data_IF_459197497295
#
_entry.id   IF_459197497295
#
_cell.length_a   1.000
_cell.length_b   1.000
_cell.length_c   1.000
_cell.angle_alpha   90.00
_cell.angle_beta   90.00
_cell.angle_gamma   90.00
#
_symmetry.space_group_name_H-M   'P 1'
#
loop_
_entity.id
_entity.type
_entity.pdbx_description
1 polymer ?
#
# COMPACT_ATOMS: atom_id res chain seq x y z
N UNK A 1 -8.04 -22.93 -5.97
CA UNK A 1 -7.74 -21.90 -6.45
C UNK A 1 -6.33 -21.71 -7.39
N UNK A 2 -5.25 -22.09 -6.78
CA UNK A 2 -4.05 -22.31 -7.46
C UNK A 2 -4.20 -22.83 -8.80
N UNK A 3 -4.42 -24.32 -9.08
CA UNK A 3 -4.80 -24.62 -10.13
C UNK A 3 -5.50 -23.64 -11.46
N UNK A 4 -6.38 -23.05 -11.22
CA UNK A 4 -6.66 -22.37 -11.84
C UNK A 4 -6.26 -21.13 -12.32
N UNK A 5 -5.15 -20.64 -11.32
CA UNK A 5 -4.28 -19.49 -11.69
C UNK A 5 -3.33 -20.31 -12.15
N UNK A 6 -2.30 -21.18 -12.13
CA UNK A 6 -2.01 -21.70 -12.73
C UNK A 6 -1.88 -22.23 -14.37
N UNK A 7 -3.77 -22.07 -14.63
CA UNK A 7 -4.47 -22.54 -16.00
C UNK A 7 -4.31 -21.40 -16.51
N UNK A 8 -4.68 -20.49 -15.85
CA UNK A 8 -4.64 -18.81 -16.27
C UNK A 8 -3.18 -18.42 -16.69
N UNK A 9 -2.50 -18.56 -15.87
CA UNK A 9 -0.74 -18.15 -16.63
C UNK A 9 0.07 -18.65 -17.95
N UNK A 10 -0.79 -19.91 -18.30
CA UNK A 10 -0.67 -20.04 -19.45
C UNK A 10 -0.83 -19.27 -20.64
N UNK A 11 -1.89 -18.54 -20.51
CA UNK A 11 -2.69 -17.96 -21.32
C UNK A 11 -2.41 -16.17 -20.75
N UNK A 12 -1.50 -15.69 -19.85
CA UNK A 12 -1.59 -14.23 -19.83
C UNK A 12 -0.76 -14.02 -18.40
N UNK A 13 0.41 -13.22 -18.29
CA UNK A 13 0.93 -13.03 -17.10
C UNK A 13 0.40 -12.67 -15.96
N UNK A 14 0.59 -13.26 -14.73
CA UNK A 14 -0.14 -13.39 -13.73
C UNK A 14 0.81 -12.62 -12.71
N UNK A 15 0.16 -11.78 -11.56
CA UNK A 15 0.92 -11.13 -10.74
C UNK A 15 0.55 -10.98 -9.32
N UNK A 16 0.84 -11.21 -8.41
CA UNK A 16 0.23 -10.87 -6.70
C UNK A 16 1.41 -9.39 -5.98
N UNK A 17 0.37 -8.67 -5.78
CA UNK A 17 0.53 -7.40 -5.04
C UNK A 17 0.00 -7.39 -3.73
N UNK A 18 0.71 -6.89 -2.50
CA UNK A 18 0.10 -7.32 -1.27
C UNK A 18 0.98 -5.76 -0.57
N UNK A 19 0.20 -5.18 0.72
CA UNK A 19 1.16 -4.48 1.47
C UNK A 19 1.82 -5.15 2.67
N UNK A 20 1.78 -6.58 2.84
CA UNK A 20 2.49 -6.95 3.66
C UNK A 20 4.10 -6.93 2.82
N UNK A 21 5.11 -7.78 4.19
CA UNK A 21 5.79 -8.26 3.17
C UNK A 21 6.06 -10.13 2.77
N UNK A 22 7.37 -10.63 2.15
CA UNK A 22 7.37 -11.34 1.50
C UNK A 22 6.87 -12.83 2.35
N UNK A 23 7.72 -12.61 3.83
CA UNK A 23 7.18 -13.95 4.48
C UNK A 23 5.59 -14.25 4.73
N UNK A 24 4.92 -13.25 4.83
CA UNK A 24 3.61 -12.82 4.79
C UNK A 24 2.83 -13.30 3.85
N UNK A 25 3.34 -12.97 2.42
CA UNK A 25 2.95 -13.40 1.21
C UNK A 25 3.32 -15.19 1.18
N UNK A 26 4.08 -15.70 1.21
CA UNK A 26 4.52 -17.00 1.52
C UNK A 26 3.64 -18.24 2.66
N UNK A 27 3.41 -17.33 3.51
CA UNK A 27 2.66 -17.75 4.37
C UNK A 27 1.61 -17.97 3.66
N UNK A 28 0.75 -17.18 3.24
CA UNK A 28 -0.66 -17.12 1.89
C UNK A 28 -0.97 -18.19 0.88
N UNK A 29 0.51 -17.54 -0.18
CA UNK A 29 0.25 -18.37 -1.11
C UNK A 29 1.32 -19.50 -1.07
N UNK A 30 1.85 -19.79 -0.43
CA UNK A 30 3.23 -20.66 -0.62
C UNK A 30 4.73 -20.56 -0.60
N UNK A 31 5.62 -20.95 0.56
CA UNK A 31 6.46 -20.91 -0.23
C UNK A 31 7.65 -20.33 -1.62
N UNK A 32 6.59 -21.01 -2.38
CA UNK A 32 7.05 -21.25 -3.77
C UNK A 32 6.11 -19.99 -4.33
N UNK A 33 5.56 -19.04 -4.10
CA UNK A 33 5.05 -17.92 -4.35
C UNK A 33 5.88 -17.19 -5.34
N UNK A 34 7.26 -16.70 -5.56
CA UNK A 34 7.97 -16.24 -6.50
C UNK A 34 8.21 -17.08 -8.11
N UNK A 35 7.80 -18.82 -8.02
CA UNK A 35 8.08 -19.00 -9.04
C UNK A 35 6.34 -19.35 -9.48
N UNK A 36 5.42 -19.53 -8.82
CA UNK A 36 3.83 -19.63 -9.35
C UNK A 36 3.68 -18.41 -9.75
N UNK A 37 4.21 -17.25 -9.97
CA UNK A 37 3.45 -15.84 -10.60
C UNK A 37 4.87 -15.14 -11.08
N UNK A 38 4.75 -14.53 -12.25
CA UNK A 38 5.58 -13.85 -13.35
C UNK A 38 6.11 -12.79 -12.62
N UNK A 39 5.09 -12.53 -11.90
CA UNK A 39 5.59 -10.63 -10.72
C UNK A 39 4.81 -11.05 -9.12
N UNK A 40 5.38 -10.44 -8.34
CA UNK A 40 4.99 -10.61 -6.86
C UNK A 40 5.65 -9.82 -6.48
N UNK A 41 4.94 -9.00 -5.82
CA UNK A 41 4.94 -7.41 -5.43
C UNK A 41 4.74 -7.15 -3.69
N UNK A 42 5.55 -7.72 -2.91
CA UNK A 42 5.22 -7.34 -1.19
C UNK A 42 5.41 -5.65 -1.32
N UNK A 43 4.77 -5.52 0.00
CA UNK A 43 4.94 -4.07 0.26
C UNK A 43 4.57 -3.09 -0.74
N UNK A 44 3.66 -3.25 -1.56
CA UNK A 44 3.05 -2.65 -2.52
C UNK A 44 3.78 -2.34 -3.51
N UNK A 45 4.77 -3.36 -3.70
CA UNK A 45 5.82 -3.26 -4.79
C UNK A 45 7.47 -2.45 -4.27
N UNK A 46 7.41 -1.82 -3.37
CA UNK A 46 8.60 -1.73 -2.93
C UNK A 46 9.57 -2.73 -3.01
N UNK A 47 9.47 -4.14 -2.89
CA UNK A 47 10.08 -5.13 -3.00
C UNK A 47 9.00 -5.81 -4.64
N UNK A 48 10.45 -6.14 -5.37
CA UNK A 48 9.47 -6.42 -6.37
C UNK A 48 10.29 -8.29 -6.88
N UNK A 49 9.52 -9.18 -7.30
CA UNK A 49 10.40 -10.02 -8.04
C UNK A 49 9.27 -9.88 -10.12
N UNK A 50 10.35 -10.60 -10.46
CA UNK A 50 9.85 -10.73 -11.58
C UNK A 50 10.25 -12.12 -12.43
N UNK A 51 9.76 -12.93 -12.85
CA UNK A 51 10.12 -14.46 -13.25
C UNK A 51 11.82 -15.11 -12.31
N UNK A 52 10.69 -15.08 -10.59
CA UNK A 52 11.60 -15.58 -10.08
C UNK A 52 12.50 -15.13 -9.66
N UNK A 53 13.15 -14.07 -10.02
CA UNK A 53 13.99 -13.17 -9.60
C UNK A 53 14.21 -11.82 -8.87
N UNK A 54 14.89 -11.53 -8.07
CA UNK A 54 14.55 -9.89 -7.60
C UNK A 54 14.84 -8.70 -8.86
N UNK A 55 14.25 -8.12 -8.87
CA UNK A 55 14.14 -6.91 -9.65
C UNK A 55 14.54 -5.71 -8.92
N UNK A 56 13.87 -5.33 -7.83
CA UNK A 56 14.13 -4.34 -7.11
C UNK A 56 13.61 -4.58 -5.45
N UNK A 57 14.41 -3.90 -4.54
CA UNK A 57 14.15 -3.27 -3.23
C UNK A 57 14.37 -1.94 -3.39
N UNK A 58 13.14 -1.03 -2.44
CA UNK A 58 13.55 0.35 -2.12
C UNK A 58 12.93 0.39 -0.37
N UNK A 59 13.59 1.70 0.00
CA UNK A 59 13.81 1.68 1.31
C UNK A 59 12.82 3.26 1.32
N UNK A 60 12.42 3.27 2.63
CA UNK A 60 11.92 4.62 3.02
C UNK A 60 13.13 5.96 2.96
N UNK A 61 14.01 5.40 3.32
CA UNK A 61 15.36 6.04 4.09
C UNK A 61 15.91 6.67 2.55
N UNK A 62 16.28 5.22 2.10
CA UNK A 62 16.80 5.74 0.09
C UNK A 62 16.06 6.73 -0.47
N UNK A 63 14.80 6.63 0.01
CA UNK A 63 13.63 7.89 -0.41
C UNK A 63 13.82 9.39 -0.44
N UNK A 64 13.66 9.26 1.00
CA UNK A 64 13.21 10.70 1.31
C UNK A 64 14.42 10.87 2.13
N UNK A 65 15.57 10.49 2.25
CA UNK A 65 17.11 10.33 3.15
C UNK A 65 17.00 10.75 4.41
N UNK A 66 17.75 10.17 5.16
CA UNK A 66 17.99 10.44 6.90
C UNK A 66 17.80 11.61 7.18
N UNK A 67 18.16 12.93 7.06
CA UNK A 67 17.68 14.14 7.59
C UNK A 67 16.46 14.59 7.54
N UNK A 68 15.48 14.35 6.39
CA UNK A 68 14.18 14.37 6.34
C UNK A 68 13.68 12.87 7.37
N UNK A 69 13.93 12.09 7.48
CA UNK A 69 13.52 10.91 8.73
C UNK A 69 13.72 11.41 9.86
N UNK A 70 14.82 11.64 9.99
CA UNK A 70 15.26 12.20 11.36
C UNK A 70 14.01 13.20 11.74
N UNK A 71 13.86 14.16 11.14
CA UNK A 71 12.85 15.29 11.58
C UNK A 71 11.42 14.74 11.60
N UNK A 72 10.68 13.73 11.25
CA UNK A 72 9.78 12.77 11.23
C UNK A 72 9.95 12.56 12.71
N UNK A 73 10.83 11.50 12.75
CA UNK A 73 10.83 10.85 13.78
C UNK A 73 11.18 12.25 15.03
N UNK A 74 11.87 13.00 14.92
CA UNK A 74 11.72 13.87 16.73
C UNK A 74 10.37 14.00 16.39
N UNK A 75 9.95 15.14 15.28
CA UNK A 75 8.92 15.87 15.09
C UNK A 75 7.74 14.54 15.88
N UNK A 76 7.57 13.76 16.06
CA UNK A 76 6.12 12.29 16.19
C UNK A 76 6.98 12.09 17.55
N UNK A 77 8.09 12.26 18.19
CA UNK A 77 8.80 11.76 19.56
C UNK A 77 8.18 12.61 20.17
N UNK A 78 8.41 14.00 19.94
CA UNK A 78 8.03 15.01 20.83
C UNK A 78 6.41 15.36 20.85
N UNK A 79 6.19 15.26 19.89
CA UNK A 79 4.42 15.52 20.25
C UNK A 79 3.80 13.99 20.71
N UNK A 80 4.70 12.94 20.73
CA UNK A 80 3.90 12.22 21.60
C UNK A 80 3.96 11.85 22.90
N UNK A 81 5.17 12.50 23.58
CA UNK A 81 5.53 13.02 24.49
C UNK A 81 4.68 13.98 25.29
N UNK A 82 3.96 15.22 24.30
CA UNK A 82 2.98 15.89 25.20
C UNK A 82 1.72 15.41 24.97
N UNK A 83 1.53 14.76 24.22
CA UNK A 83 0.16 14.10 24.78
C UNK A 83 0.00 13.25 25.62
N UNK A 84 -1.49 13.92 26.66
CA UNK A 84 -1.69 13.29 27.56
C UNK A 84 -2.50 11.96 27.49
N UNK A 85 -1.98 10.77 27.56
CA UNK A 85 -3.11 9.54 27.18
C UNK A 85 -3.33 9.05 28.94
N UNK A 86 -4.00 8.36 29.06
CA UNK A 86 -4.55 7.48 30.43
C UNK A 86 -3.45 6.42 30.63
N UNK A 87 -2.88 5.53 29.28
CA UNK A 87 -1.79 4.76 29.12
C UNK A 87 -0.54 5.10 27.92
N UNK A 88 0.72 4.75 28.42
CA UNK A 88 1.68 4.75 27.29
C UNK A 88 2.40 3.60 27.49
N UNK A 89 3.01 2.88 26.42
CA UNK A 89 3.56 1.50 26.79
C UNK A 89 4.92 1.86 25.96
N UNK A 90 5.25 1.23 24.89
CA UNK A 90 6.40 1.30 23.99
C UNK A 90 6.26 1.04 22.68
N UNK A 91 6.98 1.11 21.56
CA UNK A 91 6.96 0.79 20.32
C UNK A 91 6.22 2.27 19.72
N UNK A 92 6.54 3.17 20.02
CA UNK A 92 5.36 4.80 19.19
C UNK A 92 5.98 4.50 18.26
N UNK A 93 6.95 4.20 17.53
CA UNK A 93 7.56 4.12 16.24
C UNK A 93 8.14 3.32 15.88
N UNK A 94 7.55 2.48 14.81
CA UNK A 94 7.84 1.20 14.18
C UNK A 94 8.21 1.40 12.87
N UNK A 95 9.70 1.28 12.81
CA UNK A 95 10.47 2.11 11.26
C UNK A 95 10.34 0.63 10.08
N UNK A 96 9.66 0.39 9.08
CA UNK A 96 9.44 -0.33 8.37
C UNK A 96 10.34 0.19 6.91
N UNK A 97 10.39 -1.18 6.37
CA UNK A 97 11.51 -1.04 4.59
C UNK A 97 10.78 0.27 3.79
N UNK A 98 9.13 0.30 4.00
CA UNK A 98 7.92 1.05 3.22
C UNK A 98 7.98 2.02 4.17
N UNK A 99 7.88 2.49 5.14
CA UNK A 99 7.06 3.40 6.39
C UNK A 99 7.36 2.93 7.21
N UNK A 100 6.64 4.64 7.97
CA UNK A 100 6.84 4.91 9.75
C UNK A 100 5.63 4.27 10.21
N UNK A 101 5.73 3.49 10.82
CA UNK A 101 4.18 3.07 11.82
C UNK A 101 4.40 3.85 13.26
N UNK A 102 3.41 5.30 13.62
CA UNK A 102 3.30 6.03 14.61
C UNK A 102 2.32 5.65 15.30
N UNK A 103 2.37 4.95 16.57
CA UNK A 103 1.31 4.76 17.62
C UNK A 103 1.03 5.86 18.80
N UNK A 104 0.51 6.71 19.49
CA UNK A 104 0.37 7.42 20.36
C UNK A 104 0.17 6.71 21.76
N UNK A 105 -0.25 5.44 21.77
CA UNK A 105 -0.30 4.55 22.97
C UNK A 105 0.71 3.86 23.29
N UNK A 106 1.21 3.68 21.50
CA UNK A 106 2.50 2.58 21.19
C UNK A 106 1.91 1.41 21.19
N UNK A 107 2.44 0.82 20.64
CA UNK A 107 2.18 -1.18 19.52
C UNK A 107 2.19 -1.69 20.70
N UNK A 108 3.21 -1.77 21.86
CA UNK A 108 3.13 -2.20 22.86
C UNK A 108 2.36 -2.67 23.98
N UNK A 109 0.92 -2.34 23.67
CA UNK A 109 -0.35 -2.39 24.55
C UNK A 109 -0.56 -3.76 24.00
N UNK A 110 -1.27 -3.94 24.97
CA UNK A 110 -2.78 -5.27 25.65
C UNK A 110 -3.81 -5.03 24.29
N UNK A 111 -4.63 -6.15 24.38
CA UNK A 111 -5.89 -6.22 23.34
C UNK A 111 -6.84 -4.90 24.08
N UNK A 112 -7.17 -4.97 25.38
CA UNK A 112 -8.22 -4.46 26.58
C UNK A 112 -7.30 -2.69 25.89
N UNK A 113 -5.98 -2.54 26.08
CA UNK A 113 -5.25 -1.10 26.13
C UNK A 113 -5.97 -0.58 24.49
N UNK A 114 -5.86 -1.52 23.49
CA UNK A 114 -6.05 -1.38 22.21
C UNK A 114 -7.53 -0.41 22.02
N UNK A 115 -8.43 -1.45 22.62
CA UNK A 115 -9.82 -0.82 22.47
C UNK A 115 -10.39 0.80 23.72
N UNK A 116 -9.56 0.24 24.76
CA UNK A 116 -9.94 1.81 25.55
C UNK A 116 -9.21 2.98 24.69
N UNK A 117 -8.15 2.48 24.00
CA UNK A 117 -7.19 4.24 22.80
C UNK A 117 -8.29 3.82 22.59
N UNK A 118 -8.48 2.73 21.26
CA UNK A 118 -9.56 3.11 20.18
C UNK A 118 -10.96 4.24 20.43
N UNK A 119 -11.14 3.87 21.72
CA UNK A 119 -12.78 4.59 22.13
C UNK A 119 -12.20 6.08 22.39
N UNK A 120 -11.35 6.12 23.28
CA UNK A 120 -10.32 7.57 23.48
C UNK A 120 -10.36 8.28 22.13
N UNK A 121 -9.39 8.11 21.10
CA UNK A 121 -9.29 8.42 20.12
C UNK A 121 -10.49 8.82 19.03
N UNK A 122 -11.76 7.78 19.39
CA UNK A 122 -13.08 8.09 18.17
C UNK A 122 -13.84 10.05 19.48
N UNK A 123 -13.36 9.98 20.68
CA UNK A 123 -14.03 10.91 21.43
C UNK A 123 -13.13 11.83 21.16
N UNK A 124 -12.27 12.09 21.55
CA UNK A 124 -10.99 12.99 21.34
C UNK A 124 -10.51 13.43 20.13
N UNK A 125 -10.48 12.69 18.91
CA UNK A 125 -9.64 12.72 17.50
C UNK A 125 -8.25 12.44 17.54
N UNK A 126 -7.64 12.07 18.56
CA UNK A 126 -6.11 12.35 18.89
C UNK A 126 -5.42 12.12 17.62
N UNK A 127 -5.85 10.71 17.00
CA UNK A 127 -4.84 10.29 15.98
C UNK A 127 -4.74 11.57 14.51
N UNK A 128 -6.57 11.85 14.71
CA UNK A 128 -6.96 12.93 13.38
C UNK A 128 -5.94 13.99 13.41
N UNK A 129 -6.13 15.04 14.76
CA UNK A 129 -5.17 16.13 15.24
C UNK A 129 -3.45 15.61 15.14
N UNK A 130 -3.17 14.63 15.16
CA UNK A 130 -1.80 14.74 14.78
C UNK A 130 -1.37 14.20 13.72
N UNK A 131 -1.81 13.64 12.65
CA UNK A 131 -2.06 13.92 11.55
C UNK A 131 -2.40 15.21 10.61
N UNK A 132 -3.47 15.95 11.00
CA UNK A 132 -3.29 17.39 10.74
C UNK A 132 -2.28 18.05 10.75
N UNK A 133 -1.70 18.14 12.14
CA UNK A 133 -0.51 18.77 12.67
C UNK A 133 0.91 18.47 11.58
N UNK A 134 1.46 16.97 11.56
CA UNK A 134 2.16 16.68 10.99
C UNK A 134 1.77 16.97 9.12
N UNK A 135 0.89 16.64 8.46
CA UNK A 135 0.95 17.51 7.31
C UNK A 135 0.68 19.05 6.94
N UNK A 136 0.74 19.88 8.02
CA UNK A 136 1.13 20.93 8.54
C UNK A 136 2.55 21.57 8.26
N UNK A 137 3.23 20.46 9.34
CA UNK A 137 4.71 20.81 9.46
C UNK A 137 5.48 20.19 8.30
N UNK A 138 4.80 19.02 7.83
CA UNK A 138 5.81 18.24 6.34
C UNK A 138 5.11 18.67 5.17
N UNK A 139 4.27 19.77 5.14
CA UNK A 139 3.66 20.10 3.73
C UNK A 139 4.78 20.35 2.44
N UNK A 140 4.26 19.91 1.44
CA UNK A 140 5.35 19.82 0.21
C UNK A 140 6.77 19.30 0.84
N UNK A 141 6.50 18.33 1.74
CA UNK A 141 7.48 16.99 0.99
C UNK A 141 7.46 15.65 0.73
N UNK A 142 6.42 15.66 -0.08
CA UNK A 142 6.05 14.30 -0.29
C UNK A 142 6.04 13.27 0.20
N UNK A 143 5.01 13.47 1.85
CA UNK A 143 5.01 12.53 2.42
C UNK A 143 3.04 12.61 2.51
N UNK A 144 2.70 11.38 2.56
CA UNK A 144 1.23 10.79 2.89
C UNK A 144 1.10 10.25 4.43
N UNK A 145 0.65 10.91 5.01
CA UNK A 145 -0.32 10.01 6.72
C UNK A 145 -1.60 9.31 6.31
N UNK A 146 -1.66 8.48 7.15
CA UNK A 146 -2.93 7.87 6.77
C UNK A 146 -3.27 6.83 8.09
N UNK A 147 -4.65 7.24 8.26
CA UNK A 147 -4.87 6.39 9.95
C UNK A 147 -5.32 5.08 9.74
N UNK A 148 -4.58 4.31 10.39
CA UNK A 148 -4.14 2.68 9.90
C UNK A 148 -5.01 2.06 11.28
N UNK A 149 -5.49 1.16 11.44
CA UNK A 149 -6.30 -0.02 12.54
C UNK A 149 -7.26 1.08 13.75
N UNK A 150 -6.89 0.71 14.90
CA UNK A 150 -7.20 1.46 16.03
C UNK A 150 -6.23 2.01 16.75
N UNK A 151 -4.67 1.98 16.83
CA UNK A 151 -4.17 2.80 16.94
C UNK A 151 -2.90 3.28 16.77
N UNK A 152 -2.65 3.35 15.34
CA UNK A 152 -1.71 3.62 14.85
C UNK A 152 -2.09 4.30 13.39
N UNK A 153 -0.97 5.25 12.64
CA UNK A 153 -0.70 6.18 11.67
C UNK A 153 0.35 5.64 10.95
N UNK A 154 0.26 5.71 9.68
CA UNK A 154 1.18 5.23 8.63
C UNK A 154 1.38 6.37 8.20
N UNK A 155 2.97 6.42 7.79
CA UNK A 155 3.66 7.50 7.13
C UNK A 155 4.49 7.25 6.15
N UNK A 156 4.33 7.55 4.61
CA UNK A 156 4.90 7.07 3.83
C UNK A 156 4.71 7.91 2.66
N UNK A 157 5.75 7.51 1.57
CA UNK A 157 6.16 9.15 0.37
C UNK A 157 4.96 8.43 -0.48
N UNK A 158 4.83 9.11 -0.92
CA UNK A 158 3.60 9.89 -1.59
C UNK A 158 3.36 8.88 -2.99
N UNK A 159 1.90 7.76 -3.07
CA UNK A 159 2.23 7.21 -4.44
C UNK A 159 2.74 5.58 -3.31
N UNK A 160 3.41 5.59 -2.46
CA UNK A 160 3.30 4.45 -2.05
C UNK A 160 2.37 3.22 -1.56
N UNK A 161 1.53 3.47 -2.44
CA UNK A 161 0.40 3.03 -2.11
C UNK A 161 0.54 1.73 -3.65
N UNK A 162 -0.54 0.93 -3.40
CA UNK A 162 -0.76 -0.40 -4.64
C UNK A 162 -0.24 0.51 -5.83
N UNK A 163 -0.57 1.30 -6.19
CA UNK A 163 -0.12 1.90 -7.71
C UNK A 163 1.57 1.79 -7.61
N UNK A 164 2.07 1.74 -6.77
CA UNK A 164 3.58 1.92 -7.04
C UNK A 164 4.17 0.48 -7.75
N UNK A 165 3.42 -0.71 -7.91
CA UNK A 165 3.93 -2.01 -8.48
C UNK A 165 3.43 -1.66 -10.03
N UNK A 166 2.69 -0.87 -10.45
CA UNK A 166 2.33 -0.42 -11.71
C UNK A 166 3.72 0.06 -12.44
N UNK A 167 4.67 0.75 -12.22
CA UNK A 167 5.70 1.26 -12.59
C UNK A 167 6.57 0.15 -13.05
N UNK A 168 6.54 -0.71 -12.28
CA UNK A 168 7.54 -2.02 -12.67
C UNK A 168 6.68 -3.15 -13.94
N UNK A 169 5.52 -2.87 -13.76
CA UNK A 169 4.48 -3.57 -14.92
C UNK A 169 4.98 -2.27 -16.23
N UNK A 170 4.97 -1.19 -16.33
CA UNK A 170 4.96 -0.55 -17.37
C UNK A 170 5.82 -1.04 -18.65
N UNK A 171 7.23 -1.27 -17.68
CA UNK A 171 8.36 -1.82 -18.66
C UNK A 171 7.99 -2.73 -19.53
N UNK A 172 6.70 -3.86 -19.38
CA UNK A 172 6.64 -4.84 -20.13
C UNK A 172 5.64 -4.45 -21.23
N UNK A 173 5.33 -3.46 -21.67
CA UNK A 173 4.16 -2.46 -22.46
C UNK A 173 3.11 -3.59 -22.70
N UNK A 174 2.78 -3.57 -21.56
CA UNK A 174 1.02 -4.19 -21.97
C UNK A 174 -0.35 -3.22 -21.86
N UNK A 175 -0.86 -3.66 -22.90
CA UNK A 175 -2.03 -2.72 -23.64
C UNK A 175 -3.03 -2.92 -22.62
N UNK A 176 -3.58 -3.61 -21.55
CA UNK A 176 -4.02 -3.27 -20.39
C UNK A 176 -4.00 -4.52 -18.97
N UNK A 177 -3.89 -3.79 -18.36
CA UNK A 177 -3.28 -4.75 -16.71
C UNK A 177 -4.81 -4.58 -16.10
N UNK A 178 -5.09 -5.88 -15.71
CA UNK A 178 -6.41 -6.18 -14.70
C UNK A 178 -6.09 -5.83 -13.76
N UNK A 179 -6.83 -5.85 -12.51
CA UNK A 179 -6.79 -5.71 -11.03
C UNK A 179 -8.00 -6.00 -10.77
N UNK A 180 -7.46 -7.10 -9.53
CA UNK A 180 -8.94 -7.81 -8.72
C UNK A 180 -8.66 -7.14 -7.12
N UNK A 181 -9.65 -7.10 -6.71
CA UNK A 181 -9.47 -6.60 -5.06
C UNK A 181 -10.70 -6.46 -4.22
N UNK A 182 -11.05 -6.19 -2.91
CA UNK A 182 -12.12 -6.59 -2.35
C UNK A 182 -12.12 -5.17 -1.76
N UNK A 183 -11.25 -4.18 -1.32
CA UNK A 183 -10.78 -3.05 -1.00
C UNK A 183 -11.18 -1.84 -1.77
N UNK A 184 -11.59 -2.00 -2.94
CA UNK A 184 -11.78 -1.04 -4.13
C UNK A 184 -12.37 0.54 -3.83
N UNK A 185 -12.38 0.35 -2.70
CA UNK A 185 -13.51 1.84 -1.84
C UNK A 185 -12.94 3.07 -2.22
N UNK A 186 -13.40 4.25 -2.82
CA UNK A 186 -12.67 5.30 -3.30
C UNK A 186 -11.87 6.29 -2.49
N UNK A 187 -10.53 6.23 -2.91
CA UNK A 187 -9.36 6.88 -1.92
C UNK A 187 -9.49 8.55 -2.87
N UNK A 188 -9.44 9.32 -1.91
CA UNK A 188 -9.11 10.23 -2.49
C UNK A 188 -8.38 11.18 -3.04
N UNK A 189 -8.02 10.73 -4.37
CA UNK A 189 -6.37 10.71 -5.11
C UNK A 189 -6.46 11.97 -5.26
N UNK A 190 -5.53 13.16 -5.07
CA UNK A 190 -5.10 13.74 -5.87
C UNK A 190 -3.51 13.22 -6.68
N UNK A 191 -4.20 12.37 -8.34
CA UNK A 191 -3.17 11.70 -9.11
C UNK A 191 -3.10 12.61 -10.04
N UNK A 192 -1.78 13.42 -10.54
CA UNK A 192 -1.50 14.05 -11.92
C UNK A 192 -1.51 12.87 -13.06
N UNK A 193 -1.23 11.31 -12.56
CA UNK A 193 -1.18 10.51 -13.57
C UNK A 193 -2.69 10.53 -14.74
N UNK A 194 -2.35 9.93 -16.04
CA UNK A 194 -3.23 9.95 -16.67
C UNK A 194 -3.90 8.72 -16.80
N UNK A 195 -3.16 7.85 -16.67
CA UNK A 195 -3.74 6.51 -16.61
C UNK A 195 -5.02 5.82 -15.53
N UNK A 196 -4.94 6.93 -14.53
CA UNK A 196 -5.90 6.77 -13.36
C UNK A 196 -7.63 7.13 -13.77
N UNK A 197 -7.42 8.46 -14.59
CA UNK A 197 -8.61 9.04 -15.41
C UNK A 197 -9.61 8.34 -16.01
N UNK A 198 -9.38 7.00 -16.10
CA UNK A 198 -10.14 6.21 -17.16
C UNK A 198 -10.55 5.15 -16.34
N UNK A 199 -10.74 4.94 -15.04
CA UNK A 199 -11.21 3.36 -14.27
C UNK A 199 -12.09 4.12 -12.91
N UNK A 200 -12.26 5.16 -12.58
CA UNK A 200 -13.20 5.49 -11.84
C UNK A 200 -14.53 5.86 -12.22
N UNK A 201 -15.33 5.39 -13.20
CA UNK A 201 -16.73 5.03 -13.22
C UNK A 201 -17.58 3.99 -12.55
N UNK A 202 -18.44 4.56 -11.47
CA UNK A 202 -19.34 3.23 -10.99
C UNK A 202 -20.21 2.16 -11.78
N UNK A 203 -20.27 1.15 -11.43
CA UNK A 203 -21.78 0.35 -11.63
C UNK A 203 -22.45 0.85 -12.99
N UNK A 204 -22.92 0.25 -13.78
CA UNK A 204 -23.85 -0.27 -14.88
C UNK A 204 -23.90 1.42 -15.87
N UNK A 205 -23.66 1.14 -16.88
CA UNK A 205 -23.62 2.01 -18.11
C UNK A 205 -22.56 1.68 -19.40
N UNK A 206 -23.69 1.11 -20.12
CA UNK A 206 -23.51 0.52 -21.44
C UNK A 206 -23.15 1.88 -22.73
N UNK A 207 -21.94 1.75 -23.23
CA UNK A 207 -21.66 2.29 -24.28
C UNK A 207 -21.47 1.56 -25.90
N UNK A 208 -22.42 1.40 -26.49
CA UNK A 208 -22.14 1.11 -27.72
C UNK A 208 -21.47 2.29 -28.73
N UNK A 209 -20.53 1.80 -29.76
CA UNK A 209 -20.42 2.17 -30.81
C UNK A 209 -20.35 1.45 -32.18
N UNK A 210 -20.96 0.43 -32.80
CA UNK A 210 -20.26 -0.42 -33.94
C UNK A 210 -19.32 0.22 -34.64
N UNK A 211 -18.04 -0.66 -34.98
CA UNK A 211 -17.67 -1.45 -36.31
C UNK A 211 -16.76 -2.25 -36.19
N UNK A 212 -16.87 -3.58 -37.03
CA UNK A 212 -16.26 -4.43 -37.26
C UNK A 212 -15.65 -5.03 -38.65
N UNK A 213 -14.84 -5.81 -38.96
CA UNK A 213 -13.99 -6.83 -38.07
C UNK A 213 -12.60 -7.78 -38.30
N UNK A 214 -12.36 -7.81 -37.41
CA UNK A 214 -11.46 -8.99 -37.57
C UNK A 214 -9.52 -8.95 -37.84
N UNK A 215 -8.80 -9.35 -37.34
CA UNK A 215 -8.75 -10.44 -35.99
C UNK A 215 -8.20 -10.92 -35.05
N UNK A 216 -8.45 -11.41 -33.76
CA UNK A 216 -8.33 -11.68 -32.44
C UNK A 216 -6.38 -11.67 -32.76
N UNK A 217 -5.77 -11.14 -31.93
CA UNK A 217 -5.21 -11.75 -30.74
C UNK A 217 -5.58 -11.50 -29.13
N UNK A 218 -5.81 -11.65 -28.13
CA UNK A 218 -6.34 -11.73 -27.00
C UNK A 218 -5.07 -12.20 -26.06
N UNK A 219 -4.50 -11.17 -25.39
CA UNK A 219 -3.91 -11.36 -23.96
C UNK A 219 -3.52 -10.24 -23.29
N UNK A 220 -3.88 -10.35 -22.46
CA UNK A 220 -3.68 -9.13 -21.47
C UNK A 220 -3.32 -9.19 -20.09
N UNK A 221 -2.41 -8.64 -19.06
CA UNK A 221 -1.73 -9.13 -18.18
C UNK A 221 -3.08 -8.98 -16.92
N UNK A 222 -2.88 -9.89 -15.55
CA UNK A 222 -4.01 -9.83 -14.53
C UNK A 222 -3.03 -9.81 -13.52
N UNK A 223 -2.91 -8.67 -12.11
CA UNK A 223 -2.71 -8.93 -11.04
C UNK A 223 -3.32 -9.61 -10.07
N UNK A 224 -3.36 -10.86 -9.33
CA UNK A 224 -4.24 -11.44 -8.27
C UNK A 224 -3.74 -11.35 -7.14
N UNK A 225 -4.57 -10.72 -6.46
CA UNK A 225 -4.55 -10.97 -4.70
C UNK A 225 -3.39 -11.63 -4.08
N UNK A 226 -3.10 -11.15 -2.55
CA UNK A 226 -4.35 -11.46 -1.40
C UNK A 226 -3.75 -9.68 -1.07
#
# INVERSE_FOLDING_TARGET
MDDFLQRLRQKMPIGVVGGSDLEKVQEQLGDDVVEKYDYVFPENGLVAYKDGKLLCKQSIQGHLGEALIQDLINYCLSYIAKVKLPKKRGTFIEFRNGMLNVSPIGRGCSQEERVEFCELDRKANIRQKFVEDLRKEFAGKGITFSIGGEISIDVFPDGWDKRYCLGHVEEGNYETVYFFGDKTMPVRCWARSSLLRRHCASSQGRWDTDAHPAPTWVMRAMAVWF
#
